data_IF_088673320509
#
_entry.id   IF_088673320509
#
_cell.length_a   1.000
_cell.length_b   1.000
_cell.length_c   1.000
_cell.angle_alpha   90.00
_cell.angle_beta   90.00
_cell.angle_gamma   90.00
#
_symmetry.space_group_name_H-M   'P 1'
#
loop_
_entity.id
_entity.type
_entity.pdbx_description
1 polymer ?
#
# COMPACT_ATOMS: atom_id res chain seq x y z
N UNK A 1 -43.87 -14.45 -25.37
CA UNK A 1 -42.68 -13.21 -25.23
C UNK A 1 -41.48 -14.05 -24.52
N UNK A 2 -40.59 -14.33 -24.66
CA UNK A 2 -39.68 -14.72 -24.13
C UNK A 2 -38.49 -13.85 -23.68
N UNK A 3 -38.19 -13.36 -22.30
CA UNK A 3 -37.50 -11.75 -21.79
C UNK A 3 -36.15 -12.49 -23.12
N UNK A 4 -35.17 -11.44 -23.59
CA UNK A 4 -33.74 -12.08 -23.82
C UNK A 4 -32.92 -12.33 -22.84
N UNK A 5 -31.73 -13.05 -22.99
CA UNK A 5 -30.86 -13.05 -22.22
C UNK A 5 -29.87 -12.24 -21.90
N UNK A 6 -29.98 -11.41 -20.75
CA UNK A 6 -29.15 -10.44 -20.69
C UNK A 6 -27.81 -10.57 -21.08
N UNK A 7 -27.07 -10.14 -21.03
CA UNK A 7 -25.45 -10.29 -21.45
C UNK A 7 -24.75 -10.08 -19.96
N UNK A 8 -23.99 -10.94 -19.51
CA UNK A 8 -23.26 -10.80 -17.85
C UNK A 8 -22.80 -9.36 -17.87
N UNK A 9 -23.21 -8.71 -17.03
CA UNK A 9 -22.98 -7.66 -16.09
C UNK A 9 -21.38 -7.79 -16.19
N UNK A 10 -20.77 -6.84 -17.42
CA UNK A 10 -19.08 -6.61 -17.40
C UNK A 10 -18.93 -5.70 -15.81
N UNK A 11 -18.54 -6.57 -14.73
CA UNK A 11 -18.12 -6.40 -13.10
C UNK A 11 -16.70 -5.74 -13.60
N UNK A 12 -16.61 -4.17 -14.36
CA UNK A 12 -15.73 -3.35 -14.53
C UNK A 12 -15.45 -3.43 -12.92
N UNK A 13 -14.16 -4.00 -12.62
CA UNK A 13 -13.60 -4.45 -11.74
C UNK A 13 -13.04 -3.25 -11.13
N UNK A 14 -13.86 -2.72 -10.06
CA UNK A 14 -13.32 -1.33 -9.62
C UNK A 14 -12.07 -1.49 -9.02
N UNK A 15 -10.87 -1.20 -9.27
CA UNK A 15 -9.83 -1.92 -8.37
C UNK A 15 -10.16 -0.92 -7.36
N UNK A 16 -10.08 -1.94 -6.11
CA UNK A 16 -10.16 -1.27 -4.75
C UNK A 16 -8.94 0.11 -4.59
N UNK A 17 -9.10 0.89 -3.76
CA UNK A 17 -8.28 1.90 -3.61
C UNK A 17 -7.16 1.93 -2.87
N UNK A 18 -6.09 1.84 -3.27
CA UNK A 18 -4.90 1.53 -2.48
C UNK A 18 -5.19 2.27 -1.21
N UNK A 19 -4.40 0.30 -0.23
CA UNK A 19 -4.52 0.98 0.69
C UNK A 19 -3.24 0.94 1.80
N UNK A 20 -2.44 2.08 1.05
CA UNK A 20 -0.79 1.97 1.70
C UNK A 20 -0.67 2.11 3.12
N UNK A 21 -0.11 1.49 3.49
CA UNK A 21 0.59 1.59 5.18
C UNK A 21 1.92 1.57 5.03
N UNK A 22 2.75 2.64 6.23
CA UNK A 22 3.98 2.38 6.21
C UNK A 22 3.70 1.81 7.61
N UNK A 23 5.01 0.77 7.97
CA UNK A 23 5.37 0.41 9.13
C UNK A 23 6.53 0.86 9.49
N UNK A 24 6.90 1.63 10.53
CA UNK A 24 7.99 1.96 11.52
C UNK A 24 8.97 0.71 12.37
N UNK A 25 9.52 0.68 11.80
CA UNK A 25 10.49 -0.67 12.80
C UNK A 25 11.62 -0.41 13.35
N UNK A 26 11.73 -1.12 14.67
CA UNK A 26 13.10 -0.94 15.75
C UNK A 26 13.90 -1.55 14.99
N UNK A 27 15.73 -1.55 15.59
CA UNK A 27 16.36 -1.97 15.31
C UNK A 27 16.58 -3.83 15.14
N UNK A 28 15.34 -4.00 16.31
CA UNK A 28 15.14 -5.45 16.23
C UNK A 28 13.94 -6.15 15.31
N UNK A 29 13.52 -4.98 14.55
CA UNK A 29 12.45 -5.42 13.27
C UNK A 29 11.00 -5.41 14.39
N UNK A 30 10.45 -4.83 15.60
CA UNK A 30 9.63 -5.07 16.18
C UNK A 30 8.76 -3.80 15.46
N UNK A 31 7.42 -3.81 15.42
CA UNK A 31 7.37 -2.68 14.68
C UNK A 31 6.69 -1.75 16.09
N UNK A 32 6.89 -0.39 15.83
CA UNK A 32 7.12 0.66 16.32
C UNK A 32 5.80 1.66 16.08
N UNK A 33 5.38 2.16 15.19
CA UNK A 33 4.27 2.49 15.12
C UNK A 33 3.69 2.15 13.11
N UNK A 34 2.47 2.70 13.13
CA UNK A 34 1.98 2.05 11.71
C UNK A 34 0.76 3.50 11.39
N UNK A 35 1.41 4.15 9.88
CA UNK A 35 0.97 4.92 9.18
C UNK A 35 0.23 5.01 7.92
N UNK A 36 -0.93 5.17 7.83
CA UNK A 36 -1.62 4.72 6.63
C UNK A 36 -1.05 6.22 5.93
N UNK A 37 -1.16 5.94 4.57
CA UNK A 37 -0.32 7.21 3.41
C UNK A 37 -1.86 6.61 2.83
N UNK A 38 -2.66 8.50 1.82
CA UNK A 38 -2.90 8.22 1.01
C UNK A 38 -2.32 8.74 -0.18
N UNK A 39 -1.90 8.14 -1.01
CA UNK A 39 -1.59 8.43 -2.44
C UNK A 39 -1.85 7.05 -3.75
N UNK A 40 -1.53 7.80 -5.14
CA UNK A 40 -2.56 7.05 -5.83
C UNK A 40 -1.92 5.95 -6.67
N UNK A 41 -0.49 6.28 -6.47
CA UNK A 41 0.36 4.87 -6.86
C UNK A 41 1.37 4.48 -6.35
N UNK A 42 2.31 2.97 -6.46
CA UNK A 42 3.07 2.56 -5.51
C UNK A 42 4.14 3.65 -5.66
N UNK A 43 4.77 3.99 -7.09
CA UNK A 43 5.56 5.01 -6.88
C UNK A 43 5.63 6.31 -6.20
N UNK A 44 4.36 6.88 -5.89
CA UNK A 44 4.00 7.57 -5.32
C UNK A 44 4.66 7.64 -3.50
N UNK A 45 4.14 6.03 -3.52
CA UNK A 45 4.14 5.26 -1.71
C UNK A 45 5.29 5.71 -1.35
N UNK A 46 6.70 5.09 -2.59
CA UNK A 46 7.74 4.51 -2.83
C UNK A 46 8.54 5.95 -2.23
N UNK A 47 8.28 6.91 -3.24
CA UNK A 47 8.41 8.17 -3.24
C UNK A 47 8.30 9.05 -1.84
N UNK A 48 7.04 8.95 -0.87
CA UNK A 48 6.61 9.42 0.40
C UNK A 48 7.41 8.71 1.22
N UNK A 49 7.44 7.27 1.45
CA UNK A 49 7.93 6.38 2.01
C UNK A 49 9.92 6.66 2.57
N UNK A 50 10.04 7.42 0.84
CA UNK A 50 11.75 7.17 1.48
C UNK A 50 11.61 8.49 1.72
N UNK A 51 10.94 9.83 2.20
CA UNK A 51 11.01 11.13 2.66
C UNK A 51 10.78 10.39 3.89
N UNK A 52 10.24 9.83 4.99
CA UNK A 52 9.62 9.42 6.04
C UNK A 52 11.43 8.34 6.66
N UNK A 53 11.81 8.28 6.13
CA UNK A 53 13.34 7.16 6.91
C UNK A 53 14.15 8.35 7.81
N UNK A 54 13.57 8.09 9.07
CA UNK A 54 14.71 9.20 9.61
C UNK A 54 14.77 7.92 11.08
N UNK A 55 16.08 7.52 10.83
CA UNK A 55 16.75 6.64 11.68
C UNK A 55 16.15 5.23 11.56
N UNK A 56 15.59 4.88 11.44
CA UNK A 56 14.18 3.67 11.52
C UNK A 56 14.01 2.75 9.83
N UNK A 57 14.31 1.73 10.38
CA UNK A 57 14.14 0.78 8.83
C UNK A 57 12.17 0.95 8.79
N UNK A 58 11.47 1.51 7.67
CA UNK A 58 10.31 1.15 7.45
C UNK A 58 9.56 0.22 6.33
N UNK A 59 8.84 -0.66 6.41
CA UNK A 59 8.08 -1.14 5.13
C UNK A 59 7.01 -0.47 4.76
N UNK A 60 6.70 -0.44 3.75
CA UNK A 60 5.70 -0.12 3.33
C UNK A 60 5.07 -1.63 2.54
N UNK A 61 3.65 -1.46 2.56
CA UNK A 61 2.69 -2.13 2.37
C UNK A 61 1.41 -1.78 1.77
N UNK A 62 0.54 -2.50 0.70
CA UNK A 62 -0.82 -2.09 0.24
C UNK A 62 -1.79 -2.67 0.34
N UNK A 63 -2.51 -3.07 1.29
CA UNK A 63 -3.13 -3.82 2.35
C UNK A 63 -2.62 -5.15 2.80
N UNK A 64 -2.45 -6.14 1.72
CA UNK A 64 -2.05 -7.66 2.58
C UNK A 64 -0.67 -7.53 1.56
N UNK A 65 -0.10 -7.00 0.37
CA UNK A 65 1.01 -6.53 -0.25
C UNK A 65 1.85 -5.92 0.52
N UNK A 66 3.51 -6.74 0.05
CA UNK A 66 4.12 -5.97 0.55
C UNK A 66 4.76 -5.79 -0.38
N UNK A 67 5.51 -4.34 -1.18
CA UNK A 67 5.97 -3.61 -1.88
C UNK A 67 7.23 -2.71 -1.24
N UNK A 68 8.08 -2.72 -0.53
CA UNK A 68 9.44 -2.33 -0.81
C UNK A 68 9.43 -2.60 1.33
N UNK A 69 10.67 -2.22 1.52
CA UNK A 69 11.34 -2.08 2.68
C UNK A 69 12.87 -1.26 2.83
N UNK A 70 12.67 0.01 3.40
CA UNK A 70 13.66 1.12 3.62
C UNK A 70 14.53 0.71 4.70
N UNK A 71 15.94 1.22 4.50
CA UNK A 71 16.97 0.87 5.66
C UNK A 71 16.77 2.15 6.27
N UNK A 72 17.34 2.29 7.43
CA UNK A 72 17.88 3.13 8.39
C UNK A 72 18.84 4.32 7.22
N UNK A 73 19.22 5.60 7.27
CA UNK A 73 19.86 5.99 6.71
C UNK A 73 21.00 6.66 7.79
N UNK A 74 22.16 6.57 7.78
CA UNK A 74 22.95 6.86 8.97
C UNK A 74 23.25 8.25 9.06
#
# INVERSE_FOLDING_TARGET
MSDPPQPPATIVGTQPRPAYRVLVLSKEGTILDVRRISVDSDDDAIQHTQRLVDGHALELWDGLRFIEQFLPTE
#
